data_IF_826856220508
#
_entry.id   IF_826856220508
#
_cell.length_a   1.000
_cell.length_b   1.000
_cell.length_c   1.000
_cell.angle_alpha   90.00
_cell.angle_beta   90.00
_cell.angle_gamma   90.00
#
_symmetry.space_group_name_H-M   'P 1'
#
loop_
_entity.id
_entity.type
_entity.pdbx_description
1 polymer ?
#
# COMPACT_ATOMS: atom_id res chain seq x y z
N UNK A 1 -2.75 12.79 21.61
CA UNK A 1 -2.63 11.16 21.69
C UNK A 1 -2.46 10.86 20.63
N UNK A 2 -1.19 9.58 20.40
CA UNK A 2 -1.47 8.69 19.82
C UNK A 2 -2.09 7.29 19.57
N UNK A 3 -2.95 6.79 18.91
CA UNK A 3 -3.22 5.65 18.99
C UNK A 3 -3.64 4.74 17.55
N UNK A 4 -3.46 3.57 17.74
CA UNK A 4 -4.26 2.76 16.40
C UNK A 4 -5.77 2.73 15.91
N UNK A 5 -6.19 2.75 15.21
CA UNK A 5 -7.34 2.48 14.60
C UNK A 5 -7.50 1.75 13.63
N UNK A 6 -8.74 0.85 13.25
CA UNK A 6 -9.05 -0.31 12.27
C UNK A 6 -9.86 0.57 10.85
N UNK A 7 -9.04 0.29 10.19
CA UNK A 7 -9.52 1.31 8.74
C UNK A 7 -10.39 -0.09 8.34
N UNK A 8 -11.19 -0.11 7.82
CA UNK A 8 -12.11 -0.90 6.90
C UNK A 8 -11.78 -0.64 5.55
N UNK A 9 -11.84 -1.58 4.90
CA UNK A 9 -12.17 -2.11 2.92
C UNK A 9 -13.28 -0.96 3.12
N UNK A 10 -13.00 -0.02 1.65
CA UNK A 10 -14.00 0.74 0.80
C UNK A 10 -13.60 2.04 1.64
N UNK A 11 -13.38 2.57 3.00
CA UNK A 11 -12.60 3.38 3.05
C UNK A 11 -11.47 4.60 2.51
N UNK A 12 -10.87 5.34 2.58
CA UNK A 12 -10.19 5.95 2.39
C UNK A 12 -9.06 6.40 3.94
N UNK A 13 -7.97 6.75 3.94
CA UNK A 13 -7.62 6.93 5.26
C UNK A 13 -8.35 8.30 5.98
N UNK A 14 -8.48 9.20 4.77
CA UNK A 14 -9.13 10.17 5.29
C UNK A 14 -10.50 10.68 5.56
N UNK A 15 -10.99 9.46 5.18
CA UNK A 15 -12.95 9.71 5.77
C UNK A 15 -12.70 8.83 7.21
N UNK A 16 -11.52 7.78 7.47
CA UNK A 16 -11.38 7.91 9.05
C UNK A 16 -11.09 8.64 10.06
N UNK A 17 -9.71 9.62 9.31
CA UNK A 17 -9.76 11.15 10.19
C UNK A 17 -10.91 12.23 10.17
N UNK A 18 -11.60 12.25 9.25
CA UNK A 18 -13.20 12.69 8.92
C UNK A 18 -13.91 12.42 9.94
N UNK A 19 -14.12 10.99 10.78
CA UNK A 19 -14.69 10.53 11.82
C UNK A 19 -13.85 10.92 12.98
N UNK A 20 -12.91 10.57 12.67
CA UNK A 20 -11.82 10.90 14.53
C UNK A 20 -12.12 12.40 14.46
N UNK A 21 -11.83 13.75 13.79
CA UNK A 21 -12.23 14.94 13.31
C UNK A 21 -13.26 15.19 14.56
N UNK A 22 -14.62 14.55 13.83
CA UNK A 22 -15.99 14.87 14.35
C UNK A 22 -15.95 14.63 15.67
N UNK A 23 -15.30 13.52 15.83
CA UNK A 23 -15.74 13.15 17.69
C UNK A 23 -14.89 13.11 18.64
N UNK A 24 -13.39 13.84 18.12
CA UNK A 24 -12.56 14.20 18.95
C UNK A 24 -12.78 15.75 19.12
N UNK A 25 -14.01 16.79 17.88
CA UNK A 25 -14.22 18.32 18.14
C UNK A 25 -12.81 18.93 17.53
N UNK A 26 -12.02 18.45 16.86
CA UNK A 26 -11.20 18.93 16.78
C UNK A 26 -10.41 18.74 15.14
N UNK A 27 -10.01 19.68 14.17
CA UNK A 27 -9.74 19.46 12.95
C UNK A 27 -8.23 19.28 12.79
N UNK A 28 -7.17 19.20 13.71
CA UNK A 28 -6.09 18.49 14.22
C UNK A 28 -6.26 16.95 14.12
N UNK A 29 -6.17 16.52 13.41
CA UNK A 29 -5.22 14.86 13.12
C UNK A 29 -5.32 14.66 11.65
N UNK A 30 -3.85 14.06 11.87
CA UNK A 30 -3.46 13.36 11.06
C UNK A 30 -3.11 11.73 11.02
N UNK A 31 -2.77 10.76 9.90
CA UNK A 31 -1.98 9.53 10.26
C UNK A 31 -0.35 9.25 10.06
N UNK A 32 0.02 7.83 10.13
CA UNK A 32 1.38 7.68 10.04
C UNK A 32 1.27 6.64 9.43
N UNK A 33 1.07 6.67 7.47
CA UNK A 33 1.35 6.09 6.16
C UNK A 33 -0.18 5.87 6.08
N UNK A 34 -0.21 6.00 4.73
CA UNK A 34 -1.58 5.89 3.68
C UNK A 34 -1.93 4.42 3.81
N UNK A 35 -3.16 4.19 4.16
CA UNK A 35 -3.74 2.68 3.44
C UNK A 35 -4.61 3.25 2.45
N UNK A 36 -4.39 2.27 0.96
CA UNK A 36 -5.42 2.50 0.05
C UNK A 36 -6.82 2.29 0.27
N UNK A 37 -7.76 2.45 -0.29
CA UNK A 37 -9.17 2.13 -0.52
C UNK A 37 -9.55 1.01 0.20
N UNK A 38 -8.78 0.24 -0.78
CA UNK A 38 -9.03 -1.21 -0.78
C UNK A 38 -8.15 -2.43 0.20
N UNK A 39 -7.17 -1.45 0.75
CA UNK A 39 -6.92 -2.07 2.10
C UNK A 39 -7.25 -2.05 3.12
N UNK A 40 -7.39 -2.73 3.76
CA UNK A 40 -7.83 -3.01 5.51
C UNK A 40 -6.46 -3.43 6.58
N UNK A 41 -6.75 -2.56 7.71
CA UNK A 41 -5.61 -2.49 8.60
C UNK A 41 -5.70 -1.57 9.73
N UNK A 42 -4.03 -1.83 10.22
CA UNK A 42 -4.28 -0.96 11.15
C UNK A 42 -4.08 0.62 10.47
N UNK A 43 -4.04 1.47 10.94
CA UNK A 43 -3.99 2.88 10.79
C UNK A 43 -3.93 3.29 12.14
N UNK A 44 -2.34 4.53 11.94
CA UNK A 44 -1.85 4.56 13.71
C UNK A 44 -1.96 6.78 13.21
N UNK A 45 -2.78 6.82 14.59
CA UNK A 45 -3.51 8.32 14.14
C UNK A 45 -3.22 8.99 15.05
N UNK A 46 -2.82 10.33 15.09
CA UNK A 46 -2.78 11.61 15.86
C UNK A 46 -3.42 12.26 16.16
N UNK A 47 -3.99 12.29 17.31
CA UNK A 47 -5.30 13.92 17.76
C UNK A 47 -4.64 14.39 18.37
N UNK A 48 -4.67 16.52 17.93
CA UNK A 48 -4.17 17.08 18.18
C UNK A 48 -2.82 17.73 17.79
N UNK A 49 -2.10 19.11 17.96
CA UNK A 49 -0.66 19.28 17.50
C UNK A 49 0.71 18.65 17.93
N UNK A 50 0.61 18.39 18.99
CA UNK A 50 1.43 17.65 19.18
C UNK A 50 2.06 15.88 19.06
N UNK A 51 0.77 15.68 18.92
CA UNK A 51 0.73 14.13 18.49
C UNK A 51 0.71 14.23 16.95
N UNK A 52 0.66 15.20 16.41
CA UNK A 52 0.36 14.94 14.99
C UNK A 52 1.70 14.94 14.29
N UNK A 53 2.44 16.12 15.24
CA UNK A 53 4.02 16.55 14.95
C UNK A 53 4.91 15.18 14.95
N UNK A 54 4.59 14.25 16.43
CA UNK A 54 5.21 13.02 16.28
C UNK A 54 4.93 11.51 15.47
N UNK A 55 4.22 12.04 14.85
CA UNK A 55 3.46 10.60 13.56
C UNK A 55 4.97 10.27 12.70
N UNK A 56 5.75 11.12 12.33
CA UNK A 56 6.82 10.96 11.54
C UNK A 56 7.86 9.73 12.53
N UNK A 57 7.63 9.27 13.17
CA UNK A 57 8.00 8.40 14.23
C UNK A 57 7.75 7.29 14.11
N UNK A 58 6.03 6.79 13.82
CA UNK A 58 5.73 6.14 13.78
C UNK A 58 5.46 5.88 12.22
N UNK A 59 5.40 6.34 10.98
CA UNK A 59 6.45 5.94 9.93
C UNK A 59 7.53 5.49 9.72
N UNK A 60 8.38 5.48 10.39
CA UNK A 60 9.48 4.62 10.09
C UNK A 60 9.37 3.37 10.87
N UNK A 61 8.73 3.14 11.39
CA UNK A 61 8.11 2.06 12.02
C UNK A 61 8.28 0.66 11.17
N UNK A 62 8.49 -0.79 11.29
CA UNK A 62 8.25 -1.79 10.36
C UNK A 62 6.79 -2.00 10.37
N UNK A 63 6.57 -2.49 8.71
CA UNK A 63 5.32 -3.04 8.70
C UNK A 63 5.34 -4.17 8.04
N UNK A 64 4.04 -4.64 9.06
CA UNK A 64 3.60 -6.20 8.03
C UNK A 64 2.13 -6.30 7.16
N UNK A 65 2.65 -6.71 6.02
CA UNK A 65 0.99 -6.84 5.04
C UNK A 65 1.02 -8.24 4.48
N UNK A 66 -0.14 -8.55 4.68
CA UNK A 66 -0.83 -9.88 3.79
C UNK A 66 -1.54 -9.17 2.56
N UNK A 67 -1.05 -9.60 1.68
CA UNK A 67 -1.27 -9.58 0.62
C UNK A 67 -2.03 -11.06 -0.40
N UNK A 68 -2.99 -10.35 -1.31
CA UNK A 68 -3.22 -11.52 -2.23
C UNK A 68 -3.10 -11.28 -3.86
N UNK A 69 -2.17 -12.22 -4.42
CA UNK A 69 -1.83 -11.88 -5.48
C UNK A 69 -2.11 -12.93 -6.61
N UNK A 70 -2.64 -12.40 -7.78
CA UNK A 70 -3.47 -13.29 -8.76
C UNK A 70 -2.38 -13.39 -10.13
N UNK A 71 -2.25 -14.27 -10.22
CA UNK A 71 -1.10 -14.63 -11.16
C UNK A 71 -1.81 -14.75 -12.57
N UNK A 72 -1.22 -14.82 -13.60
CA UNK A 72 -2.02 -14.60 -15.42
C UNK A 72 -2.53 -13.36 -15.42
N UNK A 73 -2.67 -12.29 -14.63
CA UNK A 73 -3.11 -11.02 -14.44
C UNK A 73 -2.53 -9.73 -14.74
N UNK A 74 -2.32 -9.27 -15.15
CA UNK A 74 -1.61 -7.34 -15.07
C UNK A 74 -2.79 -6.43 -14.88
N UNK A 75 -2.20 -5.62 -13.96
CA UNK A 75 -3.20 -4.29 -13.80
C UNK A 75 -2.56 -2.94 -14.15
N UNK A 76 -3.06 -1.65 -15.17
CA UNK A 76 -3.00 -0.97 -14.90
C UNK A 76 -2.73 -0.06 -13.89
N UNK A 77 -2.89 -0.25 -12.21
CA UNK A 77 -2.47 0.26 -11.18
C UNK A 77 -1.71 -0.52 -10.27
N UNK A 78 -1.24 -1.68 -10.78
CA UNK A 78 -0.78 -3.01 -10.17
C UNK A 78 -1.69 -3.68 -9.04
N UNK A 79 -3.11 -3.25 -9.18
CA UNK A 79 -3.91 -3.97 -7.77
C UNK A 79 -5.22 -3.44 -8.34
N UNK A 80 -6.15 -3.83 -7.70
CA UNK A 80 -7.85 -4.36 -7.87
C UNK A 80 -8.72 -3.56 -8.76
N UNK A 81 -7.96 -1.98 -8.89
CA UNK A 81 -8.88 -0.92 -9.53
C UNK A 81 -9.21 -0.73 -10.48
N UNK A 82 -7.36 -0.90 -11.49
CA UNK A 82 -7.26 -1.29 -12.48
C UNK A 82 -7.85 -1.85 -13.59
N UNK A 83 -7.56 -1.13 -14.71
CA UNK A 83 -8.24 -2.16 -15.83
C UNK A 83 -7.09 -3.32 -15.95
N UNK A 84 -7.93 -4.70 -16.17
CA UNK A 84 -7.07 -6.00 -16.26
C UNK A 84 -6.77 -6.29 -17.50
N UNK A 85 -5.43 -7.21 -17.71
CA UNK A 85 -5.04 -7.86 -18.64
C UNK A 85 -5.14 -9.52 -18.50
N UNK A 86 -5.91 -10.01 -18.90
CA UNK A 86 -5.60 -11.64 -18.81
C UNK A 86 -4.73 -12.48 -19.40
N UNK A 87 -3.73 -12.85 -19.37
CA UNK A 87 -2.56 -13.48 -19.62
C UNK A 87 -2.88 -15.26 -20.12
N UNK A 88 -3.07 -15.84 -21.06
CA UNK A 88 -3.04 -17.18 -21.45
C UNK A 88 -2.11 -18.26 -20.76
N UNK A 89 -2.57 -19.03 -19.80
CA UNK A 89 -1.97 -20.16 -18.80
C UNK A 89 -1.75 -21.52 -19.06
N UNK A 90 -0.63 -21.39 -19.72
CA UNK A 90 -0.35 -22.53 -20.27
C UNK A 90 -0.53 -23.86 -19.36
N UNK A 91 0.52 -23.48 -18.49
CA UNK A 91 0.65 -24.29 -17.06
C UNK A 91 0.70 -23.46 -16.09
N UNK A 92 0.43 -24.20 -14.89
CA UNK A 92 0.65 -23.86 -13.70
C UNK A 92 1.77 -23.60 -12.86
N UNK A 93 2.46 -22.25 -12.55
CA UNK A 93 3.84 -22.48 -11.95
C UNK A 93 3.66 -23.72 -10.36
N UNK A 94 4.15 -24.43 -10.14
CA UNK A 94 4.82 -25.35 -9.29
C UNK A 94 4.82 -24.05 -8.12
N UNK A 95 4.62 -24.60 -7.09
CA UNK A 95 4.54 -24.06 -5.46
C UNK A 95 6.06 -23.34 -4.74
N UNK A 96 7.23 -23.95 -5.51
CA UNK A 96 8.54 -24.00 -5.40
C UNK A 96 9.34 -23.17 -6.46
N UNK A 97 8.65 -23.06 -7.47
CA UNK A 97 8.48 -21.51 -8.29
C UNK A 97 8.03 -20.19 -7.92
N UNK A 98 6.91 -20.59 -7.78
CA UNK A 98 6.14 -19.41 -6.72
C UNK A 98 7.42 -18.88 -5.27
N UNK A 99 7.60 -20.04 -4.44
CA UNK A 99 8.57 -19.39 -3.32
C UNK A 99 10.01 -18.96 -4.11
N UNK A 100 10.56 -19.72 -4.60
CA UNK A 100 11.87 -18.93 -5.31
C UNK A 100 12.02 -17.83 -5.77
N UNK A 101 10.89 -17.31 -6.54
CA UNK A 101 10.04 -15.87 -7.02
C UNK A 101 10.03 -14.89 -6.19
N UNK A 102 9.15 -15.09 -5.04
CA UNK A 102 8.99 -14.31 -4.06
C UNK A 102 10.59 -13.99 -3.12
N UNK A 103 11.29 -14.96 -2.96
CA UNK A 103 12.71 -15.36 -1.98
C UNK A 103 13.57 -14.10 -2.91
N UNK A 104 13.49 -13.87 -3.93
CA UNK A 104 14.30 -12.40 -4.72
C UNK A 104 13.99 -11.09 -4.13
N UNK A 105 12.57 -11.14 -3.84
CA UNK A 105 12.29 -9.73 -3.29
C UNK A 105 12.80 -9.56 -1.64
N UNK A 106 13.26 -10.41 -0.78
CA UNK A 106 13.96 -10.46 0.27
C UNK A 106 15.14 -9.87 0.57
N UNK A 107 15.39 -8.82 1.73
CA UNK A 107 16.44 -8.44 1.61
C UNK A 107 16.44 -6.95 0.97
N UNK A 108 17.50 -6.25 0.95
CA UNK A 108 17.70 -4.70 0.31
C UNK A 108 17.35 -4.73 -0.85
N UNK A 109 16.17 -4.40 -1.91
CA UNK A 109 16.38 -4.34 -3.20
C UNK A 109 16.21 -3.03 -3.68
N UNK A 110 15.69 -2.34 -4.69
CA UNK A 110 15.96 -1.44 -5.53
C UNK A 110 14.12 -1.41 -5.95
N UNK A 111 12.96 -0.75 -5.45
CA UNK A 111 12.04 -0.78 -6.22
C UNK A 111 11.70 0.62 -6.38
N UNK A 112 10.85 0.57 -7.96
CA UNK A 112 10.52 1.39 -8.75
C UNK A 112 8.82 1.69 -7.88
N UNK A 113 8.51 2.98 -7.40
CA UNK A 113 7.04 3.10 -6.65
C UNK A 113 6.42 3.09 -7.78
N UNK A 114 5.38 2.45 -7.86
CA UNK A 114 3.87 2.44 -8.63
C UNK A 114 3.70 4.48 -8.88
N UNK A 115 3.31 4.57 -10.32
CA UNK A 115 3.27 5.39 -10.63
C UNK A 115 1.59 6.20 -9.80
N UNK A 116 0.84 5.31 -9.85
CA UNK A 116 -0.32 5.61 -8.74
C UNK A 116 -0.02 5.41 -6.93
N UNK A 117 0.89 5.72 -6.27
CA UNK A 117 1.11 6.03 -5.39
C UNK A 117 1.45 7.80 -4.60
N UNK A 118 1.36 7.53 -3.09
CA UNK A 118 0.71 9.10 -2.50
C UNK A 118 2.67 9.58 -2.57
N UNK A 119 3.56 8.97 -2.83
CA UNK A 119 4.82 9.52 -3.08
C UNK A 119 4.98 10.89 -3.87
N UNK A 120 6.04 11.69 -3.35
CA UNK A 120 5.86 13.32 -3.67
C UNK A 120 6.91 13.77 -4.48
N UNK A 121 6.62 13.90 -5.99
CA UNK A 121 7.09 14.62 -6.62
C UNK A 121 6.92 16.08 -6.46
N UNK A 122 7.95 16.70 -6.63
CA UNK A 122 8.08 18.11 -6.31
C UNK A 122 6.83 18.90 -6.00
N UNK A 123 6.55 18.44 -4.85
CA UNK A 123 5.50 18.54 -3.46
C UNK A 123 3.92 18.17 -4.13
N UNK A 124 3.79 17.76 -4.77
CA UNK A 124 2.69 17.04 -5.08
C UNK A 124 2.70 15.12 -5.66
N UNK A 125 1.73 14.52 -5.20
CA UNK A 125 1.37 13.23 -4.91
C UNK A 125 1.25 12.26 -6.37
N UNK A 126 2.20 11.64 -6.81
CA UNK A 126 2.20 10.77 -8.08
C UNK A 126 0.89 10.74 -8.81
N UNK A 127 0.17 10.17 -8.00
CA UNK A 127 -1.08 9.32 -8.48
C UNK A 127 -2.13 10.55 -8.75
N UNK A 128 -1.76 12.15 -8.21
CA UNK A 128 -2.65 12.77 -8.74
C UNK A 128 -1.89 13.57 -10.28
N UNK A 129 -0.92 13.36 -10.22
CA UNK A 129 -0.24 14.00 -11.59
C UNK A 129 -1.10 13.24 -12.30
N UNK A 130 -0.33 11.70 -12.43
CA UNK A 130 -0.76 10.56 -13.09
C UNK A 130 -2.53 10.60 -13.79
N UNK A 131 -3.20 11.00 -12.65
CA UNK A 131 -4.84 10.90 -12.93
C UNK A 131 -4.81 12.13 -13.87
N UNK A 132 -3.99 13.15 -14.19
CA UNK A 132 -4.36 14.44 -15.23
C UNK A 132 -3.63 13.91 -16.52
N UNK A 133 -3.15 12.43 -16.82
CA UNK A 133 -2.25 12.16 -17.77
C UNK A 133 -0.93 13.14 -17.65
N UNK A 134 -0.26 13.17 -16.87
CA UNK A 134 0.67 13.79 -17.00
C UNK A 134 2.10 12.51 -16.90
N UNK A 135 2.54 12.56 -17.51
CA UNK A 135 4.22 11.39 -17.61
C UNK A 135 4.93 11.68 -16.53
N UNK A 136 4.46 10.71 -15.41
CA UNK A 136 5.28 10.43 -14.45
C UNK A 136 6.50 9.77 -14.38
N UNK A 137 7.50 10.18 -14.13
CA UNK A 137 8.89 9.31 -14.26
C UNK A 137 8.70 8.78 -12.44
N UNK A 138 9.28 7.84 -11.90
CA UNK A 138 9.24 7.34 -10.74
C UNK A 138 10.73 6.99 -10.55
N UNK A 139 11.90 7.52 -9.42
CA UNK A 139 12.99 7.09 -9.20
C UNK A 139 13.11 5.80 -8.59
N UNK A 140 14.35 4.79 -8.89
CA UNK A 140 14.17 3.80 -7.78
C UNK A 140 14.59 4.08 -6.50
N UNK A 141 13.89 3.52 -5.02
CA UNK A 141 14.62 3.76 -3.68
C UNK A 141 14.91 2.12 -3.54
N UNK A 142 15.74 2.45 -2.20
CA UNK A 142 16.01 1.30 -1.72
C UNK A 142 15.04 1.09 -0.50
N UNK A 143 14.31 -0.01 -0.83
CA UNK A 143 13.42 -0.81 0.49
C UNK A 143 14.36 -2.04 1.07
N UNK A 144 13.82 -2.49 1.97
CA UNK A 144 14.35 -3.58 2.81
C UNK A 144 12.61 -4.30 3.20
N UNK A 145 12.99 -5.88 2.75
CA UNK A 145 12.23 -6.64 2.65
C UNK A 145 12.58 -7.78 3.47
N UNK A 146 12.49 -7.64 5.09
CA UNK A 146 12.75 -8.93 6.43
C UNK A 146 12.80 -10.34 5.91
N UNK A 147 11.38 -10.46 5.30
CA UNK A 147 10.77 -11.51 5.25
C UNK A 147 9.42 -11.39 4.50
N UNK A 148 9.37 -12.68 3.63
CA UNK A 148 8.09 -13.28 2.79
C UNK A 148 7.47 -14.80 3.36
N UNK A 149 6.73 -14.56 3.47
CA UNK A 149 6.20 -16.11 3.35
C UNK A 149 4.86 -16.23 2.47
N UNK A 150 4.57 -17.39 2.17
CA UNK A 150 3.57 -17.85 1.37
C UNK A 150 2.45 -18.62 2.15
N UNK A 151 1.19 -17.91 2.49
CA UNK A 151 0.49 -18.59 3.67
C UNK A 151 -0.56 -19.49 2.68
N UNK A 152 -1.02 -19.30 1.85
CA UNK A 152 -2.28 -20.27 0.96
C UNK A 152 -1.27 -20.04 -0.38
N UNK A 153 -1.50 -21.35 -1.09
CA UNK A 153 -1.73 -21.38 -2.83
C UNK A 153 -3.14 -21.69 -2.99
N UNK A 154 -4.10 -20.97 -3.43
CA UNK A 154 -5.15 -21.36 -4.34
C UNK A 154 -5.26 -21.47 -5.43
N UNK A 155 -4.86 -22.47 -6.31
CA UNK A 155 -4.86 -22.80 -7.78
C UNK A 155 -6.55 -22.72 -7.54
N UNK A 156 -7.29 -21.81 -8.43
CA UNK A 156 -8.69 -21.89 -8.81
C UNK A 156 -8.58 -22.98 -9.59
N UNK A 157 -9.31 -23.73 -9.49
CA UNK A 157 -9.94 -24.38 -10.67
C UNK A 157 -11.14 -23.79 -11.23
N UNK A 158 -10.98 -23.45 -12.76
CA UNK A 158 -11.88 -22.87 -13.71
C UNK A 158 -12.83 -24.00 -14.02
#
# INVERSE_FOLDING_TARGET
>A
MIFAVYKPKGLTSNDVLNRLRRAAGTKIVGHAGTLDPLAEGVLVVGVGRDSTKQLWQEVAKEKEYRAIIQLGATSSTDDEEGEKQFHTVLRYPERFAVERAVRKFTGCILQIPPVYSAVKLQGQEAYKRARKGELVIMEPRRVEIKYTTIEQDRKSVV
#
